data_IF_963178528542
#
_entry.id   IF_963178528542
#
_cell.length_a   1.000
_cell.length_b   1.000
_cell.length_c   1.000
_cell.angle_alpha   90.00
_cell.angle_beta   90.00
_cell.angle_gamma   90.00
#
_symmetry.space_group_name_H-M   'P 1'
#
loop_
_entity.id
_entity.type
_entity.pdbx_description
1 polymer ?
#
# COMPACT_ATOMS: atom_id res chain seq x y z
N UNK A 1 20.17 48.89 -25.43
CA UNK A 1 20.39 47.30 -25.18
C UNK A 1 18.66 46.97 -24.54
N UNK A 2 18.30 47.27 -25.44
CA UNK A 2 16.35 47.15 -24.92
C UNK A 2 15.70 45.15 -24.81
N UNK A 3 15.54 44.94 -23.55
CA UNK A 3 14.63 43.40 -23.34
C UNK A 3 13.66 43.82 -24.20
N UNK A 4 13.66 42.93 -25.34
CA UNK A 4 11.94 42.85 -25.43
C UNK A 4 11.38 41.67 -24.69
N UNK A 5 10.24 42.41 -24.07
CA UNK A 5 9.01 41.85 -23.52
C UNK A 5 8.88 40.35 -23.85
N UNK A 6 9.27 39.34 -23.13
CA UNK A 6 8.53 37.75 -23.72
C UNK A 6 7.55 37.68 -23.58
N UNK A 7 6.31 38.47 -22.56
CA UNK A 7 5.34 38.58 -22.91
C UNK A 7 4.16 38.89 -23.89
N UNK A 8 4.71 39.69 -24.64
CA UNK A 8 4.13 40.30 -25.49
C UNK A 8 4.29 38.99 -27.14
N UNK A 9 5.25 38.43 -27.48
CA UNK A 9 5.42 37.74 -28.06
C UNK A 9 4.35 36.42 -27.87
N UNK A 10 4.62 36.16 -26.61
CA UNK A 10 3.39 34.75 -26.72
C UNK A 10 2.12 35.38 -26.57
N UNK A 11 1.57 36.30 -26.06
CA UNK A 11 0.40 37.22 -26.83
C UNK A 11 0.04 36.92 -27.89
N UNK A 12 1.33 37.66 -28.75
CA UNK A 12 0.81 37.30 -30.07
C UNK A 12 0.95 36.04 -30.79
N UNK A 13 1.46 35.11 -30.30
CA UNK A 13 1.32 33.65 -31.08
C UNK A 13 -0.13 33.38 -30.26
N UNK A 14 -0.80 33.58 -29.14
CA UNK A 14 -1.81 32.96 -28.40
C UNK A 14 -3.14 33.18 -29.26
N UNK A 15 -3.23 34.90 -29.95
CA UNK A 15 -4.06 35.37 -30.67
C UNK A 15 -4.05 34.78 -32.17
N UNK A 16 -3.14 34.52 -32.79
CA UNK A 16 -2.89 33.88 -34.13
C UNK A 16 -3.35 32.46 -33.73
N UNK A 17 -3.30 31.55 -32.97
CA UNK A 17 -3.84 30.31 -32.79
C UNK A 17 -5.58 30.43 -32.96
N UNK A 18 -6.12 31.36 -31.54
CA UNK A 18 -7.37 31.37 -31.77
C UNK A 18 -7.83 32.21 -33.08
N UNK A 19 -6.84 32.67 -33.80
CA UNK A 19 -7.85 33.49 -35.17
C UNK A 19 -7.84 31.84 -36.36
N UNK A 20 -6.65 30.92 -36.03
CA UNK A 20 -6.84 29.96 -37.22
C UNK A 20 -7.80 29.24 -36.44
N UNK A 21 -8.21 29.07 -34.75
CA UNK A 21 -8.97 27.90 -34.49
C UNK A 21 -10.85 28.41 -34.60
N UNK A 22 -10.79 29.46 -34.67
CA UNK A 22 -11.77 30.41 -35.15
C UNK A 22 -12.55 30.46 -36.71
N UNK A 23 -11.26 30.17 -37.39
CA UNK A 23 -11.20 29.96 -38.57
C UNK A 23 -11.56 28.89 -39.62
N UNK A 24 -10.92 27.91 -38.48
CA UNK A 24 -11.41 26.31 -39.03
C UNK A 24 -13.05 26.00 -38.78
N UNK A 25 -13.72 26.78 -37.90
CA UNK A 25 -15.35 27.00 -38.48
C UNK A 25 -16.03 27.51 -39.42
N UNK A 26 -15.82 28.37 -40.35
CA UNK A 26 -16.41 28.54 -41.38
C UNK A 26 -15.98 28.22 -42.70
N UNK A 27 -16.38 27.23 -42.93
CA UNK A 27 -17.00 26.86 -44.29
C UNK A 27 -17.33 25.70 -44.29
N UNK A 28 -19.08 25.08 -44.32
CA UNK A 28 -19.70 24.29 -45.47
C UNK A 28 -19.69 22.62 -45.28
N UNK A 29 -20.48 22.54 -44.82
CA UNK A 29 -21.86 21.18 -44.58
C UNK A 29 -21.06 19.93 -44.58
N UNK A 30 -20.34 19.14 -43.59
CA UNK A 30 -20.54 17.40 -43.18
C UNK A 30 -20.70 17.32 -41.89
N UNK A 31 -21.60 16.72 -41.78
CA UNK A 31 -22.51 16.25 -40.88
C UNK A 31 -21.65 15.27 -39.70
N UNK A 32 -21.39 15.83 -38.45
CA UNK A 32 -20.44 14.43 -37.52
C UNK A 32 -21.32 13.91 -36.96
N UNK A 33 -21.59 12.86 -37.40
CA UNK A 33 -21.67 11.63 -36.77
C UNK A 33 -20.20 11.56 -35.87
N UNK A 34 -19.86 11.95 -35.00
CA UNK A 34 -19.06 11.82 -34.09
C UNK A 34 -19.50 11.89 -32.44
N UNK A 35 -20.30 10.79 -31.91
CA UNK A 35 -20.75 10.89 -30.66
C UNK A 35 -19.27 10.68 -30.27
N UNK A 36 -18.91 12.08 -29.47
CA UNK A 36 -17.97 12.13 -28.93
C UNK A 36 -18.12 11.68 -27.58
N UNK A 37 -17.99 10.49 -27.51
CA UNK A 37 -18.13 9.31 -25.77
C UNK A 37 -17.21 10.34 -24.81
N UNK A 38 -18.72 10.03 -24.17
CA UNK A 38 -18.87 11.03 -23.27
C UNK A 38 -18.31 10.87 -21.66
N UNK A 39 -16.47 10.91 -22.23
CA UNK A 39 -15.80 10.77 -20.59
C UNK A 39 -15.16 11.98 -20.72
N UNK A 40 -16.44 12.96 -20.44
CA UNK A 40 -16.42 14.57 -19.45
C UNK A 40 -16.06 13.87 -17.81
N UNK A 41 -14.58 14.23 -18.09
CA UNK A 41 -14.37 13.96 -16.67
C UNK A 41 -15.62 15.21 -15.70
N UNK A 42 -16.03 14.27 -15.23
CA UNK A 42 -17.24 14.95 -13.83
C UNK A 42 -16.96 15.96 -13.36
N UNK A 43 -16.98 17.28 -13.23
CA UNK A 43 -15.95 18.50 -12.88
C UNK A 43 -17.37 19.07 -12.20
N UNK A 44 -18.11 17.55 -11.47
CA UNK A 44 -19.48 18.31 -10.82
C UNK A 44 -19.81 17.35 -9.51
N UNK A 45 -19.11 16.44 -9.47
CA UNK A 45 -19.34 15.18 -8.32
C UNK A 45 -18.40 15.65 -7.19
N UNK A 46 -18.67 16.53 -6.33
CA UNK A 46 -17.82 16.76 -4.87
C UNK A 46 -17.61 15.23 -4.18
N UNK A 47 -16.12 15.16 -4.35
CA UNK A 47 -15.36 13.51 -4.08
C UNK A 47 -16.43 13.51 -2.78
N UNK A 48 -16.91 12.03 -2.94
CA UNK A 48 -18.34 11.69 -2.02
C UNK A 48 -17.45 11.74 0.04
N UNK A 49 -18.25 12.16 0.70
CA UNK A 49 -17.79 11.75 1.91
C UNK A 49 -17.73 10.87 2.16
N UNK A 50 -17.98 9.69 1.70
CA UNK A 50 -17.81 8.28 2.08
C UNK A 50 -17.01 7.48 0.32
N UNK A 51 -16.34 7.04 0.65
CA UNK A 51 -15.63 6.15 -0.37
C UNK A 51 -16.39 4.40 -0.68
N UNK A 52 -17.67 4.30 0.62
CA UNK A 52 -18.27 3.40 0.19
C UNK A 52 -19.37 3.35 -1.10
N UNK A 53 -19.58 2.67 -2.04
CA UNK A 53 -20.10 2.86 -2.91
C UNK A 53 -20.65 1.30 -3.82
N UNK A 54 -21.28 1.27 -5.43
CA UNK A 54 -20.91 0.68 -6.04
C UNK A 54 -20.55 1.02 -7.52
N UNK A 55 -19.27 -0.06 -7.56
CA UNK A 55 -18.47 0.39 -8.87
C UNK A 55 -19.12 -0.40 -10.09
N UNK A 56 -19.40 0.14 -11.23
CA UNK A 56 -20.36 -0.45 -12.19
C UNK A 56 -19.19 -0.36 -13.26
N UNK A 57 -19.13 -1.74 -13.77
CA UNK A 57 -17.97 -2.56 -14.90
C UNK A 57 -18.70 -2.77 -15.85
N UNK A 58 -18.17 -2.40 -17.07
CA UNK A 58 -18.95 -2.36 -18.41
C UNK A 58 -17.66 -3.40 -19.01
N UNK A 59 -17.79 -4.85 -19.68
CA UNK A 59 -17.19 -5.33 -20.66
C UNK A 59 -17.33 -5.29 -21.89
N UNK A 60 -16.85 -4.25 -22.30
CA UNK A 60 -16.95 -4.19 -24.12
C UNK A 60 -16.88 -5.31 -24.95
N UNK A 61 -16.61 -6.33 -24.32
CA UNK A 61 -15.99 -7.35 -25.41
C UNK A 61 -17.52 -8.42 -25.07
N UNK A 62 -17.79 -8.42 -24.26
CA UNK A 62 -18.91 -9.41 -23.74
C UNK A 62 -20.09 -8.36 -23.91
N UNK A 63 -20.50 -7.09 -23.57
CA UNK A 63 -21.33 -6.38 -23.85
C UNK A 63 -21.74 -6.77 -22.30
N UNK A 64 -21.44 -7.30 -21.79
CA UNK A 64 -22.23 -7.30 -19.74
C UNK A 64 -21.63 -6.50 -18.96
N UNK A 65 -22.51 -5.88 -18.20
CA UNK A 65 -22.52 -5.01 -17.02
C UNK A 65 -22.16 -5.93 -15.80
N UNK A 66 -21.66 -5.67 -14.86
CA UNK A 66 -21.18 -6.02 -13.49
C UNK A 66 -21.10 -5.01 -12.77
N UNK A 67 -21.41 -5.14 -11.13
CA UNK A 67 -21.53 -4.45 -10.07
C UNK A 67 -21.01 -4.88 -8.80
N UNK A 68 -19.71 -4.70 -8.43
CA UNK A 68 -19.27 -4.86 -7.38
C UNK A 68 -19.17 -3.56 -6.38
N UNK A 69 -19.12 -3.88 -5.15
CA UNK A 69 -19.28 -3.28 -4.24
C UNK A 69 -17.50 -2.38 -3.76
N UNK A 70 -17.86 -1.92 -3.70
CA UNK A 70 -16.59 -0.42 -2.90
C UNK A 70 -16.56 -0.63 -1.54
N UNK A 71 -15.35 -0.69 -0.53
CA UNK A 71 -15.47 -0.88 0.82
C UNK A 71 -15.61 1.04 1.27
N UNK A 72 -15.66 0.95 2.71
CA UNK A 72 -15.44 1.93 3.00
C UNK A 72 -14.16 2.82 3.12
N UNK A 73 -13.16 2.02 3.06
CA UNK A 73 -11.42 2.34 2.67
C UNK A 73 -11.25 2.35 1.23
N UNK A 74 -12.34 2.28 0.45
CA UNK A 74 -11.82 2.78 -1.06
C UNK A 74 -11.42 1.53 -1.52
N UNK A 75 -11.74 0.14 -0.94
CA UNK A 75 -11.09 -0.91 -1.55
C UNK A 75 -12.04 -1.60 -2.36
N UNK A 76 -11.56 -2.29 -3.09
CA UNK A 76 -12.71 -3.34 -3.99
C UNK A 76 -11.95 -5.23 -3.84
N UNK A 77 -12.66 -6.09 -3.76
CA UNK A 77 -12.41 -7.10 -3.52
C UNK A 77 -11.51 -8.20 -4.64
N UNK A 78 -10.73 -7.76 -5.04
CA UNK A 78 -9.71 -8.78 -6.45
C UNK A 78 -10.30 -9.98 -6.81
N UNK A 79 -11.53 -11.32 -5.60
CA UNK A 79 -12.20 -11.87 -6.05
C UNK A 79 -13.51 -11.74 -6.92
N UNK A 80 -13.93 -10.25 -7.15
CA UNK A 80 -15.35 -10.14 -7.84
C UNK A 80 -14.57 -9.62 -9.24
N UNK A 81 -13.88 -9.58 -9.82
CA UNK A 81 -13.10 -9.96 -11.26
C UNK A 81 -13.17 -10.89 -11.84
N UNK A 82 -13.11 -12.25 -10.53
CA UNK A 82 -13.33 -13.60 -11.16
C UNK A 82 -14.71 -13.81 -11.79
N UNK A 83 -15.61 -12.69 -11.61
CA UNK A 83 -17.12 -13.18 -12.16
C UNK A 83 -17.04 -12.33 -13.49
N UNK A 84 -16.05 -11.61 -14.13
CA UNK A 84 -16.23 -11.32 -15.62
C UNK A 84 -15.44 -12.27 -16.13
N UNK A 85 -16.31 -13.15 -16.89
CA UNK A 85 -15.48 -13.97 -17.64
C UNK A 85 -16.19 -13.83 -19.15
N UNK A 86 -14.88 -13.94 -20.35
CA UNK A 86 -14.97 -13.95 -21.31
C UNK A 86 -15.45 -15.14 -22.46
N UNK A 87 -16.58 -16.26 -21.82
CA UNK A 87 -16.82 -17.67 -22.54
C UNK A 87 -16.47 -18.83 -21.98
N UNK A 88 -16.99 -19.76 -22.53
CA UNK A 88 -17.25 -21.09 -21.33
C UNK A 88 -16.43 -22.00 -21.22
N UNK A 89 -14.65 -21.07 -20.94
CA UNK A 89 -13.29 -21.77 -20.00
C UNK A 89 -12.72 -20.94 -19.51
N UNK A 90 -13.19 -19.52 -19.62
CA UNK A 90 -12.52 -18.70 -18.49
C UNK A 90 -12.71 -18.60 -17.27
N UNK A 91 -11.54 -18.58 -16.37
CA UNK A 91 -11.52 -18.19 -15.23
C UNK A 91 -11.67 -17.04 -14.73
N UNK A 92 -11.86 -15.95 -15.09
CA UNK A 92 -12.27 -14.47 -15.02
C UNK A 92 -11.17 -13.74 -15.32
N UNK A 93 -11.14 -12.50 -15.08
CA UNK A 93 -10.16 -11.37 -14.97
C UNK A 93 -9.23 -11.57 -14.17
N UNK A 94 -8.13 -11.43 -13.89
CA UNK A 94 -7.28 -11.60 -13.09
C UNK A 94 -6.51 -9.90 -13.14
N UNK A 95 -6.21 -9.54 -11.99
CA UNK A 95 -5.97 -7.95 -11.87
C UNK A 95 -4.47 -8.23 -12.23
N UNK A 96 -3.80 -7.33 -13.04
CA UNK A 96 -1.88 -7.62 -13.10
C UNK A 96 -1.19 -6.06 -12.77
N UNK A 97 -0.42 -6.42 -11.48
CA UNK A 97 -0.02 -5.07 -10.82
C UNK A 97 1.41 -5.54 -9.84
N UNK A 98 2.17 -5.59 -10.76
CA UNK A 98 4.11 -6.21 -10.10
C UNK A 98 4.27 -4.80 -9.32
N UNK A 99 5.06 -6.00 -8.35
CA UNK A 99 4.80 -4.80 -6.92
C UNK A 99 3.90 -4.44 -5.95
N UNK A 100 2.42 -4.61 -6.31
CA UNK A 100 1.46 -4.30 -5.36
C UNK A 100 1.14 -3.10 -5.35
N UNK A 101 1.70 -2.06 -6.18
CA UNK A 101 1.61 -0.54 -6.04
C UNK A 101 0.24 0.03 -6.03
N UNK A 102 -0.74 -0.42 -6.38
CA UNK A 102 -1.90 -0.25 -6.21
C UNK A 102 -2.91 -1.48 -5.68
N UNK A 103 -2.44 -2.12 -5.34
CA UNK A 103 -3.33 -3.64 -4.53
C UNK A 103 -2.93 -3.25 -2.85
N UNK A 104 -3.39 -3.32 -2.41
CA UNK A 104 -3.61 -3.74 -0.79
C UNK A 104 -3.86 -4.84 -0.54
N UNK A 105 -2.92 -6.00 -0.17
CA UNK A 105 -3.09 -7.54 0.17
C UNK A 105 -3.53 -7.74 1.73
N UNK A 106 -3.43 -7.14 2.45
CA UNK A 106 -3.45 -7.56 3.55
C UNK A 106 -4.10 -5.86 4.22
N UNK A 107 -5.31 -6.43 5.83
CA UNK A 107 -5.44 -5.31 6.12
C UNK A 107 -4.70 -5.78 7.82
N UNK A 108 -4.63 -4.59 8.14
CA UNK A 108 -3.45 -4.38 9.13
C UNK A 108 -3.84 -3.15 10.04
N UNK A 109 -3.93 -3.15 11.98
CA UNK A 109 -4.20 -2.10 12.74
C UNK A 109 -2.99 -1.61 13.57
N UNK A 110 -1.70 -2.14 12.74
CA UNK A 110 -0.44 -2.21 13.23
C UNK A 110 0.29 -0.54 13.42
N UNK A 111 0.36 -0.33 11.86
CA UNK A 111 1.02 0.72 11.47
C UNK A 111 0.17 1.66 10.58
N UNK A 112 -0.15 2.52 10.62
CA UNK A 112 -0.79 3.60 9.71
C UNK A 112 0.90 4.35 9.32
N UNK A 113 0.79 4.82 7.80
CA UNK A 113 1.89 5.83 7.21
C UNK A 113 1.41 6.52 6.31
N UNK A 114 1.17 8.05 6.52
CA UNK A 114 1.17 8.69 5.41
C UNK A 114 2.25 9.90 5.07
N UNK A 115 2.86 9.04 4.00
CA UNK A 115 4.01 10.18 3.59
C UNK A 115 3.79 11.25 3.17
N UNK A 116 2.85 12.26 2.81
CA UNK A 116 2.86 13.31 2.22
C UNK A 116 2.57 14.42 3.39
N UNK A 117 1.54 13.79 4.57
CA UNK A 117 1.76 14.70 5.52
C UNK A 117 2.80 13.85 6.71
N UNK A 118 3.63 13.33 6.24
CA UNK A 118 4.54 12.86 7.41
C UNK A 118 4.33 12.06 8.33
N UNK A 119 2.83 11.38 8.72
CA UNK A 119 2.67 10.96 9.70
C UNK A 119 3.22 9.70 9.77
N UNK A 120 3.76 9.12 11.06
CA UNK A 120 3.87 7.72 11.28
C UNK A 120 3.14 7.32 13.11
N UNK A 121 2.18 6.13 12.50
CA UNK A 121 1.48 5.83 13.74
C UNK A 121 2.07 4.57 14.07
N UNK A 122 2.08 3.89 14.96
CA UNK A 122 2.05 2.42 15.53
C UNK A 122 0.73 2.32 16.69
N UNK A 123 -0.77 1.35 16.40
CA UNK A 123 -1.59 1.11 17.05
C UNK A 123 -2.32 2.20 17.15
N UNK A 124 -2.23 3.90 16.68
CA UNK A 124 -2.86 5.10 16.30
C UNK A 124 -2.06 6.12 17.60
N UNK A 125 -1.12 5.60 17.99
CA UNK A 125 -0.26 6.64 18.59
C UNK A 125 0.85 6.81 18.05
N UNK A 126 1.19 8.40 17.82
CA UNK A 126 2.20 9.07 17.12
C UNK A 126 3.65 8.74 17.28
N UNK A 127 4.31 8.47 16.34
CA UNK A 127 5.52 8.08 16.80
C UNK A 127 6.25 8.76 17.84
N UNK A 128 6.21 9.81 17.76
CA UNK A 128 7.07 11.35 18.24
C UNK A 128 6.84 10.78 19.74
N UNK A 129 6.06 10.70 20.03
CA UNK A 129 5.21 10.50 21.85
C UNK A 129 5.72 9.09 21.93
N UNK A 130 5.57 8.09 21.24
CA UNK A 130 6.35 6.34 21.25
C UNK A 130 8.11 6.86 21.72
N UNK A 131 8.88 7.42 20.73
CA UNK A 131 10.24 7.71 21.07
C UNK A 131 10.39 8.84 22.16
N UNK A 132 9.85 10.12 22.55
CA UNK A 132 10.18 10.94 23.85
C UNK A 132 9.77 9.83 25.10
N UNK A 133 8.86 9.00 25.08
CA UNK A 133 7.56 8.56 26.37
C UNK A 133 7.88 7.13 26.55
N UNK A 134 8.36 6.29 25.87
CA UNK A 134 8.53 4.81 25.98
C UNK A 134 9.71 4.28 25.43
N UNK A 135 10.37 3.20 26.21
CA UNK A 135 11.18 2.15 25.90
C UNK A 135 10.67 1.15 24.95
N UNK A 136 11.86 1.09 24.34
CA UNK A 136 11.69 -0.47 23.11
C UNK A 136 10.54 -1.46 23.74
N UNK A 137 10.70 -1.63 25.27
CA UNK A 137 9.99 -3.14 25.41
C UNK A 137 8.80 -2.96 25.53
N UNK A 138 8.06 -1.60 26.17
CA UNK A 138 7.00 -0.67 25.82
C UNK A 138 6.20 -0.96 24.60
N UNK A 139 6.89 -0.61 23.18
CA UNK A 139 6.98 -0.58 22.11
C UNK A 139 6.44 -2.23 21.68
N UNK A 140 7.33 -3.04 22.20
CA UNK A 140 7.44 -4.79 21.42
C UNK A 140 6.18 -4.83 22.81
N UNK A 141 5.50 -4.71 23.46
CA UNK A 141 4.11 -4.48 24.13
C UNK A 141 3.05 -4.11 22.89
N UNK A 142 2.93 -2.90 23.10
CA UNK A 142 2.17 -2.05 22.65
C UNK A 142 1.55 -2.29 20.55
N UNK A 143 2.62 -3.04 20.11
CA UNK A 143 2.79 -4.07 18.53
C UNK A 143 2.29 -4.98 18.66
N UNK A 144 2.75 -5.92 20.24
CA UNK A 144 2.11 -7.49 19.87
C UNK A 144 0.65 -7.21 20.91
N UNK A 145 0.38 -6.94 21.17
CA UNK A 145 -0.70 -6.51 22.18
C UNK A 145 -2.49 -5.67 22.40
N UNK A 146 -1.45 -4.54 21.43
CA UNK A 146 -2.18 -3.44 20.88
C UNK A 146 -2.47 -2.32 21.75
N UNK A 147 -1.91 -2.53 22.93
CA UNK A 147 -2.20 -1.07 23.93
C UNK A 147 -0.84 -0.97 24.71
N UNK A 148 -0.23 0.48 25.07
CA UNK A 148 0.70 0.09 26.06
C UNK A 148 0.80 -0.66 27.76
N UNK A 149 1.21 -1.28 28.04
CA UNK A 149 1.41 -1.72 29.34
C UNK A 149 1.11 -0.94 30.50
N UNK A 150 0.67 -1.56 31.44
CA UNK A 150 0.92 -0.88 32.75
C UNK A 150 2.10 -1.46 33.46
N UNK A 151 2.58 -0.72 34.71
CA UNK A 151 3.87 -0.63 35.28
C UNK A 151 4.05 -2.52 36.08
N UNK A 152 3.14 -3.16 36.51
CA UNK A 152 2.83 -4.51 36.50
C UNK A 152 3.14 -5.44 35.38
N UNK A 153 2.25 -4.85 33.88
CA UNK A 153 2.58 -6.16 33.16
C UNK A 153 4.15 -5.69 32.54
N UNK A 154 4.32 -4.21 32.66
CA UNK A 154 5.79 -3.68 31.78
C UNK A 154 6.99 -4.67 32.73
N UNK A 155 6.68 -4.77 33.99
CA UNK A 155 7.76 -5.62 34.94
C UNK A 155 7.56 -6.93 34.48
N UNK A 156 6.61 -7.88 34.48
CA UNK A 156 6.59 -9.46 33.94
C UNK A 156 6.84 -9.81 32.66
N UNK A 157 6.78 -8.46 31.54
CA UNK A 157 7.21 -8.49 30.20
C UNK A 157 8.78 -8.49 29.68
N UNK A 158 9.42 -7.58 30.86
CA UNK A 158 11.03 -7.73 30.89
C UNK A 158 11.68 -8.54 31.63
N UNK A 159 10.80 -9.43 32.51
CA UNK A 159 11.07 -10.65 33.52
C UNK A 159 11.19 -11.80 32.22
N UNK A 160 9.78 -11.67 31.68
CA UNK A 160 9.90 -12.77 30.29
C UNK A 160 11.09 -12.68 29.45
N UNK A 161 10.88 -12.11 28.76
CA UNK A 161 11.94 -11.00 28.16
C UNK A 161 13.35 -11.92 28.44
N UNK A 162 13.74 -11.05 29.44
CA UNK A 162 14.96 -11.61 30.05
C UNK A 162 15.22 -13.41 30.67
N UNK A 163 14.50 -13.91 30.77
CA UNK A 163 14.20 -15.67 30.64
C UNK A 163 14.73 -16.11 29.62
N UNK A 164 14.46 -15.31 28.30
CA UNK A 164 14.32 -16.19 27.21
C UNK A 164 15.37 -15.31 26.39
N UNK A 165 16.37 -14.21 26.87
CA UNK A 165 17.30 -13.67 26.12
C UNK A 165 18.47 -14.20 26.06
N UNK A 166 18.87 -15.16 26.71
CA UNK A 166 19.95 -16.73 26.82
C UNK A 166 20.30 -17.20 25.45
N UNK A 167 21.38 -17.24 24.89
CA UNK A 167 21.26 -18.04 23.34
C UNK A 167 21.96 -19.25 24.06
N UNK A 168 21.59 -20.30 23.20
CA UNK A 168 22.02 -21.43 23.30
C UNK A 168 23.42 -21.58 22.70
N UNK A 169 24.27 -22.62 23.09
CA UNK A 169 25.51 -22.67 22.95
C UNK A 169 25.61 -23.27 21.94
N UNK A 170 25.00 -24.08 21.16
CA UNK A 170 24.81 -24.22 19.73
C UNK A 170 25.30 -23.38 18.78
N UNK A 171 24.52 -22.33 18.98
CA UNK A 171 24.42 -20.89 18.11
C UNK A 171 25.50 -20.49 18.49
N UNK A 172 26.14 -19.87 19.52
CA UNK A 172 27.65 -19.81 19.48
C UNK A 172 28.07 -20.17 18.63
N UNK A 173 28.59 -21.59 18.93
CA UNK A 173 29.53 -22.68 18.23
C UNK A 173 29.71 -21.96 16.54
N UNK A 174 28.16 -21.78 16.53
CA UNK A 174 27.79 -21.82 14.71
C UNK A 174 28.35 -20.38 14.18
N UNK A 175 28.38 -19.39 15.21
CA UNK A 175 28.51 -17.89 14.77
C UNK A 175 29.88 -17.73 14.59
N UNK A 176 30.51 -18.65 15.74
CA UNK A 176 32.19 -18.44 15.85
C UNK A 176 32.78 -19.31 14.20
N UNK A 177 32.18 -20.41 13.80
CA UNK A 177 32.69 -20.91 12.78
C UNK A 177 32.51 -19.94 10.85
N UNK A 178 32.19 -18.87 10.96
CA UNK A 178 31.77 -17.78 10.10
C UNK A 178 33.45 -17.01 9.89
N UNK A 179 33.51 -16.79 8.87
CA UNK A 179 35.06 -16.43 7.99
C UNK A 179 34.38 -14.67 8.20
N UNK A 180 35.30 -13.92 8.64
CA UNK A 180 35.49 -12.87 9.40
C UNK A 180 34.45 -11.73 8.30
N UNK A 181 34.54 -12.09 7.36
CA UNK A 181 33.96 -11.13 6.04
C UNK A 181 33.19 -11.23 5.72
N UNK A 182 31.89 -12.70 6.51
CA UNK A 182 30.70 -12.91 6.44
C UNK A 182 29.79 -11.64 6.37
N UNK A 183 28.69 -11.42 5.62
CA UNK A 183 27.97 -10.19 6.45
C UNK A 183 27.16 -10.27 7.26
N UNK A 184 27.02 -9.72 8.15
CA UNK A 184 26.39 -9.33 9.43
C UNK A 184 24.90 -10.27 9.06
N UNK A 185 24.26 -9.88 8.11
CA UNK A 185 22.86 -10.28 7.88
C UNK A 185 22.78 -11.53 7.54
N UNK A 186 23.70 -12.67 6.74
CA UNK A 186 23.93 -13.32 6.78
C UNK A 186 24.39 -14.01 7.85
N UNK A 187 24.85 -13.80 8.75
CA UNK A 187 25.04 -14.39 10.83
C UNK A 187 24.14 -14.08 11.12
N UNK A 188 23.03 -13.22 10.98
CA UNK A 188 22.02 -13.23 11.50
C UNK A 188 20.88 -13.87 11.21
N UNK A 189 20.78 -14.37 9.72
CA UNK A 189 19.42 -15.43 9.04
C UNK A 189 20.15 -17.30 9.94
N UNK A 190 21.15 -17.07 9.62
CA UNK A 190 21.70 -18.64 10.48
C UNK A 190 21.59 -18.78 11.86
N UNK A 191 21.96 -18.00 12.20
CA UNK A 191 21.67 -17.62 13.99
C UNK A 191 20.56 -17.71 13.98
N UNK A 192 19.24 -17.18 13.54
CA UNK A 192 18.05 -17.59 13.92
C UNK A 192 17.66 -19.06 12.82
N UNK A 193 18.04 -19.69 11.95
CA UNK A 193 18.16 -20.89 11.55
C UNK A 193 18.47 -21.52 12.95
N UNK A 194 19.28 -21.57 12.73
CA UNK A 194 19.81 -22.65 13.69
C UNK A 194 19.04 -22.64 15.45
N UNK A 195 18.28 -21.81 15.92
CA UNK A 195 17.42 -21.52 16.54
C UNK A 195 16.27 -22.11 16.90
N UNK A 196 15.48 -22.00 15.62
CA UNK A 196 14.49 -22.83 14.69
C UNK A 196 14.72 -24.63 14.67
N UNK A 197 15.98 -25.00 14.21
CA UNK A 197 16.35 -26.48 13.78
C UNK A 197 16.57 -26.94 15.49
N UNK A 198 17.10 -26.15 16.37
CA UNK A 198 17.69 -26.58 17.76
C UNK A 198 16.30 -26.63 18.86
N UNK A 199 15.40 -25.66 18.61
CA UNK A 199 13.98 -25.71 19.21
C UNK A 199 12.73 -27.08 18.74
N UNK A 200 12.98 -27.21 17.48
CA UNK A 200 12.42 -28.62 16.24
C UNK A 200 12.87 -30.01 16.91
N UNK A 201 14.09 -29.80 17.31
CA UNK A 201 14.19 -31.36 18.00
C UNK A 201 14.12 -31.52 19.22
N UNK A 202 13.68 -30.70 20.09
CA UNK A 202 12.82 -30.85 21.48
C UNK A 202 11.06 -31.32 21.30
N UNK A 203 11.19 -32.30 21.66
CA UNK A 203 9.59 -32.98 21.54
C UNK A 203 8.32 -32.29 22.03
N UNK A 204 8.52 -31.22 22.84
CA UNK A 204 7.59 -30.23 23.37
C UNK A 204 7.28 -28.90 22.91
N UNK A 205 7.09 -28.62 21.67
CA UNK A 205 6.26 -27.79 20.72
C UNK A 205 5.18 -28.39 20.56
N UNK A 206 4.38 -28.34 21.38
CA UNK A 206 2.81 -28.47 21.87
C UNK A 206 2.35 -27.53 20.45
N UNK A 207 1.53 -27.98 19.71
CA UNK A 207 0.74 -27.36 18.77
C UNK A 207 -0.43 -26.80 19.47
N UNK A 208 0.11 -25.06 19.40
CA UNK A 208 -1.29 -24.09 19.89
C UNK A 208 -2.14 -24.34 18.14
N UNK A 209 -2.99 -24.63 17.97
CA UNK A 209 -4.00 -24.37 17.24
C UNK A 209 -5.16 -23.60 16.79
#
# INVERSE_FOLDING_TARGET
MECVDSSMVARGRLAVLSAHLSASIESGSFSPILETSCVSAQSGVAPPSNLKGWLTIIDERTGKKYQIQVSEEGTVKATDFKKITGGKNDKGIKLYDPGYLNTAPVRSSICYIDGDEGILRYRGYPIEQLADGSSFLEVAYLLMYGNLPSESQLADWEFAVSQHSAVPQGILVSLSSFFLETSTISMAKDGILCFYLSCSFLPYFVYIG
#
